data_IF_824783640491
#
_entry.id   IF_824783640491
#
_cell.length_a   1.000
_cell.length_b   1.000
_cell.length_c   1.000
_cell.angle_alpha   90.00
_cell.angle_beta   90.00
_cell.angle_gamma   90.00
#
_symmetry.space_group_name_H-M   'P 1'
#
loop_
_entity.id
_entity.type
_entity.pdbx_description
1 polymer ?
#
# COMPACT_ATOMS: atom_id res chain seq x y z
N UNK A 1 17.40 24.03 7.09
CA UNK A 1 18.35 23.80 5.56
C UNK A 1 17.45 24.55 4.91
N UNK A 2 17.30 25.76 4.02
CA UNK A 2 16.43 25.88 3.16
C UNK A 2 16.23 24.57 1.93
N UNK A 3 15.09 23.93 1.52
CA UNK A 3 15.32 23.22 0.24
C UNK A 3 15.69 23.56 -0.21
N UNK A 4 16.34 22.63 -1.41
CA UNK A 4 16.94 23.56 -3.00
C UNK A 4 15.89 23.31 -3.60
N UNK A 5 14.53 23.09 -3.61
CA UNK A 5 13.40 23.73 -4.67
C UNK A 5 12.13 24.10 -3.49
N UNK A 6 12.15 24.84 -2.96
CA UNK A 6 11.58 26.03 -2.42
C UNK A 6 10.09 25.74 -2.57
N UNK A 7 9.10 26.04 -2.08
CA UNK A 7 7.26 25.79 -2.11
C UNK A 7 6.45 26.58 -1.03
N UNK A 8 6.00 27.18 -1.32
CA UNK A 8 5.20 28.10 -0.44
C UNK A 8 3.50 27.70 -0.46
N UNK A 9 3.37 27.99 0.59
CA UNK A 9 1.50 27.79 0.76
C UNK A 9 0.75 28.22 -0.13
N UNK A 10 0.93 29.43 -1.03
CA UNK A 10 0.69 30.02 -2.10
C UNK A 10 0.26 28.61 -3.41
N UNK A 11 1.63 28.49 -3.31
CA UNK A 11 1.70 26.96 -4.41
C UNK A 11 0.82 25.83 -4.39
N UNK A 12 1.18 24.95 -2.61
CA UNK A 12 0.13 24.19 -2.38
C UNK A 12 -1.16 24.79 -3.10
N UNK A 13 -1.74 25.69 -2.37
CA UNK A 13 -3.29 26.08 -2.71
C UNK A 13 -3.41 26.22 -4.54
N UNK A 14 -2.99 26.55 -4.92
CA UNK A 14 -2.22 26.43 -6.59
C UNK A 14 -2.88 25.25 -7.30
N UNK A 15 -1.62 24.01 -6.57
CA UNK A 15 -1.51 22.79 -6.96
C UNK A 15 -3.34 21.72 -6.59
N UNK A 16 -3.97 22.44 -5.39
CA UNK A 16 -5.77 21.83 -4.81
C UNK A 16 -6.50 22.32 -6.05
N UNK A 17 -6.30 23.37 -6.21
CA UNK A 17 -7.05 24.52 -7.37
C UNK A 17 -6.96 23.96 -8.79
N UNK A 18 -6.21 23.27 -9.62
CA UNK A 18 -6.42 22.40 -10.30
C UNK A 18 -6.33 21.24 -10.42
N UNK A 19 -6.23 20.48 -9.09
CA UNK A 19 -7.11 18.91 -9.19
C UNK A 19 -8.41 19.17 -8.28
N UNK A 20 -8.99 19.78 -7.94
CA UNK A 20 -10.34 19.83 -7.24
C UNK A 20 -11.79 19.57 -7.05
N UNK A 21 -11.76 20.54 -8.61
CA UNK A 21 -12.86 20.53 -9.13
C UNK A 21 -13.10 19.00 -9.75
N UNK A 22 -11.70 18.24 -10.66
CA UNK A 22 -12.10 17.32 -11.47
C UNK A 22 -12.09 15.69 -10.29
N UNK A 23 -11.22 15.84 -9.52
CA UNK A 23 -10.88 15.06 -8.22
C UNK A 23 -12.44 14.90 -7.51
N UNK A 24 -13.10 16.24 -7.57
CA UNK A 24 -14.16 15.80 -6.05
C UNK A 24 -15.69 15.83 -6.97
N UNK A 25 -15.63 15.67 -8.46
CA UNK A 25 -16.64 15.96 -9.04
C UNK A 25 -17.41 14.29 -9.02
N UNK A 26 -17.55 13.54 -8.06
CA UNK A 26 -18.27 12.25 -7.37
C UNK A 26 -19.45 12.59 -6.65
N UNK A 27 -20.00 11.26 -7.21
CA UNK A 27 -21.41 11.33 -6.33
C UNK A 27 -20.99 11.26 -4.97
N UNK A 28 -21.87 11.62 -3.99
CA UNK A 28 -21.58 10.52 -2.14
C UNK A 28 -22.71 9.71 -2.21
N UNK A 29 -22.50 8.68 -1.19
CA UNK A 29 -23.35 7.57 -1.21
C UNK A 29 -24.49 7.93 0.25
N UNK A 30 -25.26 8.16 -0.36
CA UNK A 30 -26.75 8.17 0.54
C UNK A 30 -27.60 6.78 0.73
N UNK A 31 -27.66 6.35 2.43
CA UNK A 31 -28.64 5.72 2.61
C UNK A 31 -29.65 5.97 3.28
N UNK A 32 -30.94 5.84 3.39
CA UNK A 32 -32.19 6.85 3.62
C UNK A 32 -32.03 7.84 4.18
N UNK A 33 -31.35 9.06 3.02
CA UNK A 33 -31.33 10.29 3.50
C UNK A 33 -30.31 10.66 3.86
N UNK A 34 -29.29 9.82 4.63
CA UNK A 34 -28.21 9.64 5.45
C UNK A 34 -27.38 9.45 4.88
N UNK A 35 -25.73 10.85 4.93
CA UNK A 35 -24.72 10.53 4.35
C UNK A 35 -23.75 9.33 4.63
N UNK A 36 -23.54 8.37 3.91
CA UNK A 36 -22.67 7.08 4.34
C UNK A 36 -21.38 7.15 3.45
N UNK A 37 -20.40 8.02 3.45
CA UNK A 37 -19.02 7.88 3.69
C UNK A 37 -18.42 6.47 3.91
N UNK A 38 -17.47 5.82 2.88
CA UNK A 38 -17.13 4.79 2.38
C UNK A 38 -15.52 5.00 1.96
N UNK A 39 -14.66 4.21 2.55
CA UNK A 39 -13.46 4.39 2.62
C UNK A 39 -12.41 3.16 2.05
N UNK A 40 -11.94 3.09 1.04
CA UNK A 40 -11.25 1.72 0.66
C UNK A 40 -9.46 1.98 1.09
N UNK A 41 -9.14 1.01 1.85
CA UNK A 41 -7.91 0.76 2.33
C UNK A 41 -6.89 -0.34 2.03
N UNK A 42 -5.80 0.33 1.27
CA UNK A 42 -4.62 -0.42 0.41
C UNK A 42 -3.77 -0.84 1.56
N UNK A 43 -3.61 -1.68 2.16
CA UNK A 43 -2.17 -1.90 3.11
C UNK A 43 -1.01 -2.85 2.61
N UNK A 44 -0.13 -2.76 3.45
CA UNK A 44 1.05 -3.43 3.47
C UNK A 44 2.57 -2.81 2.84
N UNK A 45 3.40 -3.64 2.76
CA UNK A 45 4.91 -2.51 2.64
C UNK A 45 5.11 -2.52 1.55
N UNK A 46 6.29 -1.68 1.21
CA UNK A 46 6.49 -1.40 -0.07
C UNK A 46 6.84 -2.39 -0.85
N UNK A 47 6.47 -2.47 -2.17
CA UNK A 47 6.91 -3.91 -2.90
C UNK A 47 5.68 -4.78 -2.79
N UNK A 48 4.81 -4.92 -1.59
CA UNK A 48 3.79 -5.71 -1.24
C UNK A 48 2.73 -5.96 -2.76
N UNK A 49 2.67 -4.93 -3.35
CA UNK A 49 2.03 -4.99 -4.79
C UNK A 49 0.79 -4.30 -4.47
N UNK A 50 0.38 -3.37 -3.51
CA UNK A 50 -0.77 -2.75 -3.30
C UNK A 50 -1.93 -2.26 -4.65
N UNK A 51 -0.72 -1.62 -5.18
CA UNK A 51 -1.24 -0.83 -6.73
C UNK A 51 -1.66 -1.53 -7.34
N UNK A 52 -1.21 -2.76 -7.53
CA UNK A 52 -1.53 -4.07 -8.40
C UNK A 52 -2.56 -4.59 -8.12
N UNK A 53 -2.75 -4.47 -6.58
CA UNK A 53 -4.17 -4.58 -6.22
C UNK A 53 -5.58 -4.43 -6.78
N UNK A 54 -5.01 -2.63 -6.44
CA UNK A 54 -6.23 -1.75 -6.69
C UNK A 54 -6.36 -1.62 -8.23
N UNK A 55 -5.33 -1.66 -8.96
CA UNK A 55 -5.65 -1.50 -10.24
C UNK A 55 -5.87 -2.33 -11.20
N UNK A 56 -5.71 -3.62 -10.85
CA UNK A 56 -5.70 -4.61 -11.68
C UNK A 56 -7.13 -5.66 -11.42
N UNK A 57 -7.30 -5.15 -10.03
CA UNK A 57 -8.51 -6.22 -9.45
C UNK A 57 -9.66 -5.57 -9.02
N UNK A 58 -9.79 -4.73 -8.25
CA UNK A 58 -10.49 -3.81 -7.52
C UNK A 58 -11.17 -2.63 -9.14
N UNK A 59 -9.75 -1.76 -8.92
CA UNK A 59 -10.41 -0.83 -9.93
C UNK A 59 -11.16 -1.50 -11.23
N UNK A 60 -11.31 -2.23 -11.69
CA UNK A 60 -11.54 -2.65 -12.77
C UNK A 60 -13.39 -3.06 -12.45
N UNK A 61 -13.82 -3.43 -11.86
CA UNK A 61 -15.41 -3.72 -11.43
C UNK A 61 -16.35 -2.19 -11.61
N UNK A 62 -15.58 -0.98 -11.88
CA UNK A 62 -16.58 0.22 -11.39
C UNK A 62 -16.99 0.55 -10.12
N UNK A 63 -17.18 -0.74 -8.96
CA UNK A 63 -17.53 -0.24 -7.87
C UNK A 63 -16.88 0.96 -7.39
N UNK A 64 -15.78 1.43 -7.74
CA UNK A 64 -15.06 2.48 -6.96
C UNK A 64 -15.10 3.91 -7.96
N UNK A 65 -15.50 3.91 -8.83
CA UNK A 65 -15.88 4.90 -9.92
C UNK A 65 -16.22 6.28 -9.41
N UNK A 66 -16.88 6.35 -8.17
CA UNK A 66 -17.48 7.68 -7.43
C UNK A 66 -16.25 7.88 -5.84
N UNK A 67 -15.17 7.02 -5.80
CA UNK A 67 -13.88 7.61 -4.83
C UNK A 67 -13.09 8.92 -5.31
N UNK A 68 -12.70 9.16 -4.41
CA UNK A 68 -11.52 9.64 -4.55
C UNK A 68 -10.45 9.26 -4.08
N UNK A 69 -9.58 9.04 -4.92
CA UNK A 69 -8.23 8.87 -4.37
C UNK A 69 -6.99 10.16 -3.95
N UNK A 70 -6.87 9.72 -2.86
CA UNK A 70 -5.90 10.80 -2.08
C UNK A 70 -4.96 11.18 -2.63
N UNK A 71 -4.07 10.58 -3.57
CA UNK A 71 -2.81 10.63 -4.73
C UNK A 71 -2.74 9.79 -5.48
N UNK A 72 -2.23 10.82 -6.73
CA UNK A 72 -1.47 9.73 -7.74
C UNK A 72 -0.38 10.66 -8.55
N UNK A 73 0.48 9.41 -9.21
CA UNK A 73 1.82 10.14 -9.31
C UNK A 73 1.89 11.54 -10.08
N UNK A 74 1.17 11.21 -10.88
CA UNK A 74 1.17 12.97 -11.66
C UNK A 74 1.16 14.26 -10.82
N UNK A 75 0.31 14.23 -9.96
CA UNK A 75 0.09 15.01 -8.55
C UNK A 75 1.91 15.54 -8.50
N UNK A 76 2.92 14.91 -8.63
CA UNK A 76 3.97 15.86 -8.53
C UNK A 76 4.51 16.18 -9.74
N UNK A 77 4.27 15.99 -10.41
CA UNK A 77 3.94 17.45 -11.59
C UNK A 77 3.57 18.59 -11.21
N UNK A 78 2.93 18.95 -10.11
CA UNK A 78 2.23 20.24 -9.97
C UNK A 78 3.01 20.88 -8.75
N UNK A 79 4.47 20.48 -8.74
CA UNK A 79 5.21 21.28 -7.92
C UNK A 79 6.18 22.52 -8.93
N UNK A 80 6.12 23.43 -8.51
CA UNK A 80 6.73 24.81 -9.03
C UNK A 80 7.71 24.47 -9.89
N UNK A 81 9.38 23.49 -9.18
CA UNK A 81 10.15 23.49 -9.48
C UNK A 81 10.25 22.02 -9.98
N UNK A 82 8.85 21.51 -10.42
CA UNK A 82 8.99 20.11 -11.67
C UNK A 82 10.03 19.89 -12.63
N UNK A 83 9.93 20.90 -13.57
CA UNK A 83 10.91 20.67 -14.94
C UNK A 83 12.27 20.67 -14.62
N UNK A 84 12.72 21.38 -12.93
CA UNK A 84 14.47 21.67 -13.14
C UNK A 84 14.77 19.89 -12.11
N UNK A 85 13.47 19.49 -11.66
CA UNK A 85 13.94 18.28 -10.96
C UNK A 85 14.03 17.10 -11.93
N UNK A 86 12.97 16.87 -13.13
CA UNK A 86 13.36 16.18 -14.07
C UNK A 86 14.37 15.88 -14.81
N UNK A 87 15.14 17.54 -15.33
CA UNK A 87 16.41 17.44 -15.78
C UNK A 87 17.09 16.71 -15.36
N UNK A 88 17.65 16.66 -14.01
CA UNK A 88 18.02 15.32 -13.11
C UNK A 88 17.65 14.12 -13.31
N UNK A 89 16.22 13.88 -13.85
CA UNK A 89 16.02 12.23 -13.83
C UNK A 89 14.92 12.15 -12.38
N UNK A 90 14.00 11.02 -13.27
CA UNK A 90 12.60 10.91 -12.14
C UNK A 90 12.97 10.22 -10.76
N UNK A 91 14.40 9.78 -10.51
CA UNK A 91 14.81 9.40 -9.09
C UNK A 91 14.64 10.76 -8.44
N UNK A 92 15.32 11.88 -8.55
CA UNK A 92 15.47 13.13 -8.45
C UNK A 92 14.40 13.98 -8.08
N UNK A 93 13.04 14.07 -9.21
CA UNK A 93 12.05 13.89 -9.22
C UNK A 93 11.07 13.83 -7.72
N UNK A 94 11.72 12.15 -7.15
CA UNK A 94 10.77 11.49 -6.25
C UNK A 94 10.93 12.31 -5.06
N UNK A 95 12.52 12.38 -5.01
CA UNK A 95 13.07 12.71 -3.63
C UNK A 95 12.99 14.02 -2.92
N UNK A 96 12.88 15.36 -4.34
CA UNK A 96 11.95 16.29 -3.89
C UNK A 96 10.81 16.86 -3.69
N UNK A 97 9.95 16.02 -4.12
CA UNK A 97 8.41 16.31 -4.01
C UNK A 97 7.98 15.48 -3.17
N UNK A 98 8.76 14.77 -2.08
CA UNK A 98 7.99 14.07 -1.54
C UNK A 98 6.90 15.04 0.14
N UNK A 99 7.96 16.28 0.72
CA UNK A 99 7.56 16.82 1.35
C UNK A 99 6.36 17.91 1.03
N UNK A 100 5.73 18.18 -0.66
CA UNK A 100 4.73 18.62 -1.90
C UNK A 100 3.65 18.00 -1.34
N UNK A 101 4.08 16.64 -2.25
CA UNK A 101 3.00 16.08 -1.85
C UNK A 101 2.18 15.22 -0.61
N UNK A 102 3.02 15.00 -0.09
CA UNK A 102 2.40 14.84 1.71
C UNK A 102 1.60 16.25 2.15
N UNK A 103 2.14 17.32 1.77
CA UNK A 103 0.86 18.44 2.17
C UNK A 103 -0.14 18.47 1.34
N UNK A 104 -0.23 18.77 0.30
CA UNK A 104 -1.15 18.16 -0.97
C UNK A 104 -2.05 17.23 -0.45
N UNK A 105 -1.57 15.94 -0.58
CA UNK A 105 -2.55 15.30 0.22
C UNK A 105 -2.82 15.58 1.27
N UNK A 106 -2.65 15.99 2.29
CA UNK A 106 -3.41 16.26 3.76
C UNK A 106 -4.68 17.56 3.10
N UNK A 107 -4.21 18.09 2.38
CA UNK A 107 -5.41 19.07 1.95
C UNK A 107 -6.48 18.68 1.00
N UNK A 108 -6.11 17.19 0.30
CA UNK A 108 -7.08 16.71 -0.56
C UNK A 108 -8.11 16.08 0.57
N UNK A 109 -7.11 15.22 1.45
CA UNK A 109 -7.77 14.14 2.68
C UNK A 109 -8.50 15.22 3.53
N UNK A 110 -8.32 16.43 4.04
CA UNK A 110 -9.31 17.00 4.55
C UNK A 110 -10.23 17.42 4.42
N UNK A 111 -9.88 17.87 2.65
CA UNK A 111 -11.49 18.63 1.91
C UNK A 111 -12.38 17.23 1.65
N UNK A 112 -11.67 16.04 1.52
CA UNK A 112 -12.63 14.74 1.51
C UNK A 112 -13.38 14.58 2.55
N UNK A 113 -12.97 14.70 3.79
CA UNK A 113 -13.12 13.90 5.09
C UNK A 113 -14.60 15.27 5.39
N UNK A 114 -13.78 16.46 5.45
CA UNK A 114 -14.91 17.12 5.64
C UNK A 114 -16.43 17.38 4.99
N UNK A 115 -16.75 16.96 3.57
CA UNK A 115 -17.21 16.88 2.53
C UNK A 115 -17.74 15.39 2.32
N UNK A 116 -17.39 14.74 3.19
CA UNK A 116 -18.15 13.31 3.69
C UNK A 116 -18.09 12.35 2.01
N UNK A 117 -16.90 12.59 0.98
CA UNK A 117 -16.58 11.72 -0.22
C UNK A 117 -16.25 10.52 0.40
N UNK A 118 -16.58 9.48 -0.68
CA UNK A 118 -15.54 7.82 -0.84
C UNK A 118 -13.95 7.98 -0.73
N UNK A 119 -13.27 7.50 -0.33
CA UNK A 119 -11.92 8.06 -0.54
C UNK A 119 -11.27 6.53 -0.65
N UNK A 120 -10.37 6.67 -1.60
CA UNK A 120 -8.93 5.46 -1.48
C UNK A 120 -7.89 6.14 -1.18
N UNK A 121 -7.52 5.00 -0.04
CA UNK A 121 -5.92 5.33 0.35
C UNK A 121 -5.11 3.57 0.46
N UNK A 122 -3.63 4.17 -0.37
CA UNK A 122 -2.94 3.21 0.11
C UNK A 122 -1.87 3.26 1.09
N UNK A 123 -1.75 2.75 1.75
CA UNK A 123 -0.38 3.13 2.96
C UNK A 123 0.37 1.88 2.86
N UNK A 124 1.81 2.40 2.73
CA UNK A 124 2.78 1.42 3.11
C UNK A 124 3.41 1.21 4.30
N UNK A 125 2.36 1.59 5.67
CA UNK A 125 2.95 1.00 6.62
C UNK A 125 3.93 1.78 7.25
N UNK A 126 4.50 2.90 6.71
CA UNK A 126 5.82 3.56 6.78
C UNK A 126 5.72 4.84 7.81
N UNK A 127 4.58 5.01 8.22
CA UNK A 127 4.46 5.85 9.56
C UNK A 127 3.53 5.44 10.19
N UNK A 128 3.94 5.13 11.51
CA UNK A 128 3.38 5.02 12.68
C UNK A 128 1.64 5.85 13.16
N UNK A 129 2.05 7.33 12.60
CA UNK A 129 1.05 8.35 12.75
C UNK A 129 -0.28 8.16 12.32
N UNK A 130 0.12 7.25 10.96
CA UNK A 130 -1.34 6.27 10.29
C UNK A 130 -1.90 5.65 10.97
N UNK A 131 -1.64 5.39 12.03
CA UNK A 131 -2.77 4.27 13.42
C UNK A 131 -3.79 5.29 13.30
N UNK A 132 -3.69 6.71 14.02
CA UNK A 132 -4.57 7.97 14.19
C UNK A 132 -5.77 8.11 13.56
N UNK A 133 -5.34 7.81 12.10
CA UNK A 133 -6.44 8.31 11.02
C UNK A 133 -7.93 7.34 10.77
N UNK A 134 -7.46 5.65 11.00
CA UNK A 134 -8.52 5.24 10.90
C UNK A 134 -9.64 5.06 11.77
N UNK A 135 -9.51 5.26 12.93
CA UNK A 135 -9.99 5.57 14.14
C UNK A 135 -10.97 6.81 13.90
N UNK A 136 -10.27 8.31 13.66
CA UNK A 136 -11.20 9.40 13.37
C UNK A 136 -11.93 9.04 12.44
N UNK A 137 -11.40 8.90 11.29
CA UNK A 137 -12.59 8.41 10.24
C UNK A 137 -14.12 7.48 10.51
N UNK A 138 -14.01 6.54 11.40
CA UNK A 138 -14.99 5.69 11.67
C UNK A 138 -15.43 6.53 12.65
N UNK A 139 -15.02 6.99 13.49
CA UNK A 139 -16.07 8.59 14.52
C UNK A 139 -16.53 9.47 13.35
N UNK A 140 -16.23 9.75 12.23
CA UNK A 140 -16.40 10.56 11.70
C UNK A 140 -18.00 9.94 10.22
N UNK A 141 -18.19 8.22 10.77
CA UNK A 141 -19.17 7.32 10.03
C UNK A 141 -18.90 6.76 8.76
N UNK A 142 -16.67 6.75 8.94
CA UNK A 142 -16.85 6.09 7.54
C UNK A 142 -16.97 4.67 7.54
N UNK A 143 -17.60 3.90 6.43
CA UNK A 143 -17.14 2.62 6.45
C UNK A 143 -15.91 2.01 5.73
N UNK A 144 -15.35 0.79 6.23
CA UNK A 144 -13.99 0.88 5.82
C UNK A 144 -14.30 -0.74 5.38
N UNK A 145 -13.13 -0.64 3.90
CA UNK A 145 -13.07 -2.03 3.17
C UNK A 145 -11.74 -1.86 3.33
N UNK A 146 -11.29 -3.27 4.18
CA UNK A 146 -9.49 -2.61 4.43
C UNK A 146 -8.85 -4.09 3.57
N UNK A 147 -8.12 -4.07 2.77
CA UNK A 147 -7.26 -4.91 1.73
C UNK A 147 -5.99 -5.12 2.23
N UNK A 148 -5.61 -6.00 3.30
CA UNK A 148 -4.16 -6.18 3.82
C UNK A 148 -3.37 -6.85 3.32
N UNK A 149 -1.97 -6.78 2.04
CA UNK A 149 -1.80 -7.85 1.73
C UNK A 149 -0.29 -7.75 2.96
N UNK A 150 -0.18 -9.28 2.93
CA UNK A 150 1.10 -10.02 3.72
C UNK A 150 2.21 -10.52 2.42
N UNK A 151 3.03 -10.18 2.47
CA UNK A 151 4.73 -10.80 1.95
C UNK A 151 5.83 -10.81 2.46
N UNK A 152 6.13 -11.35 2.35
CA UNK A 152 7.93 -11.85 2.31
C UNK A 152 8.72 -10.73 2.30
N UNK A 153 9.64 -10.49 2.88
CA UNK A 153 10.02 -9.00 3.51
C UNK A 153 11.11 -9.14 1.53
N UNK A 154 12.07 -10.56 1.51
CA UNK A 154 12.73 -10.39 0.52
C UNK A 154 12.06 -10.19 -0.68
N UNK A 155 10.59 -11.10 -0.71
CA UNK A 155 9.91 -10.56 -2.12
C UNK A 155 9.43 -9.20 -2.45
N UNK A 156 9.02 -8.36 -1.54
CA UNK A 156 8.35 -7.72 -1.24
C UNK A 156 10.11 -6.37 -1.76
N UNK A 157 11.32 -6.68 -0.90
CA UNK A 157 12.60 -5.64 -1.58
C UNK A 157 13.16 -5.82 -3.31
N UNK A 158 12.90 -7.63 -3.57
CA UNK A 158 13.16 -7.58 -5.10
C UNK A 158 11.92 -6.69 -5.91
N UNK A 159 10.99 -6.83 -5.67
CA UNK A 159 9.68 -6.26 -5.77
C UNK A 159 10.21 -4.77 -5.97
N UNK A 160 10.56 -3.85 -5.10
CA UNK A 160 10.99 -2.60 -5.08
C UNK A 160 12.02 -2.20 -6.18
N UNK A 161 13.08 -3.25 -6.34
CA UNK A 161 14.45 -3.32 -6.58
C UNK A 161 14.02 -3.53 -8.50
N UNK A 162 13.14 -4.38 -8.29
CA UNK A 162 12.75 -4.19 -9.80
C UNK A 162 12.04 -3.39 -10.74
N UNK A 163 11.23 -2.98 -9.71
CA UNK A 163 10.33 -1.95 -10.09
C UNK A 163 11.09 -0.27 -10.55
N UNK A 164 12.35 -0.35 -9.68
CA UNK A 164 13.00 0.93 -9.78
C UNK A 164 13.99 0.41 -11.32
N UNK A 165 14.29 -0.52 -11.54
CA UNK A 165 15.07 -0.70 -12.75
C UNK A 165 14.34 -0.40 -13.94
N UNK A 166 12.77 -1.05 -13.60
CA UNK A 166 12.07 -0.99 -14.48
C UNK A 166 11.54 0.48 -15.16
N UNK A 167 11.32 1.29 -13.73
CA UNK A 167 10.70 2.70 -14.46
C UNK A 167 11.68 3.63 -14.36
N UNK A 168 12.91 3.41 -14.26
CA UNK A 168 14.34 4.25 -14.35
C UNK A 168 14.06 3.85 -16.14
N UNK A 169 13.79 2.92 -16.68
CA UNK A 169 14.33 2.50 -17.87
C UNK A 169 13.23 2.79 -18.67
N UNK A 170 12.10 3.15 -18.30
CA UNK A 170 11.09 4.28 -19.05
C UNK A 170 10.60 5.20 -18.74
N UNK A 171 11.94 5.72 -18.13
CA UNK A 171 11.42 7.26 -17.91
C UNK A 171 9.84 7.41 -17.20
N UNK A 172 10.22 6.88 -15.84
CA UNK A 172 8.65 6.34 -14.73
C UNK A 172 9.85 7.15 -13.69
N UNK A 173 8.27 7.78 -12.64
CA UNK A 173 8.76 8.16 -11.49
C UNK A 173 8.85 7.03 -10.27
N UNK A 174 9.70 7.26 -9.63
CA UNK A 174 10.26 6.46 -8.76
C UNK A 174 11.30 6.07 -7.87
N UNK A 175 11.23 5.54 -6.24
CA UNK A 175 11.84 5.69 -5.44
C UNK A 175 13.03 4.71 -5.25
N UNK A 176 14.03 4.17 -4.47
CA UNK A 176 14.61 3.67 -4.26
C UNK A 176 14.53 3.19 -2.90
N UNK A 177 14.00 1.85 -2.12
CA UNK A 177 13.35 1.51 -1.45
C UNK A 177 14.30 0.70 -0.72
N UNK A 178 14.89 1.02 0.92
CA UNK A 178 16.02 -0.39 1.09
C UNK A 178 15.61 -1.24 1.91
N UNK A 179 15.93 -2.26 2.30
CA UNK A 179 15.32 -3.05 3.08
C UNK A 179 15.13 -2.82 4.40
N UNK A 180 16.03 -2.01 4.91
CA UNK A 180 15.67 -1.30 6.09
C UNK A 180 14.22 0.13 6.07
N UNK A 181 13.95 0.16 5.44
CA UNK A 181 13.23 0.72 4.86
C UNK A 181 11.55 -0.21 5.14
N UNK A 182 11.88 -1.55 4.54
CA UNK A 182 10.77 -2.52 4.52
C UNK A 182 10.50 -3.01 5.74
N UNK A 183 11.91 -3.08 6.77
CA UNK A 183 11.43 -3.66 7.98
C UNK A 183 10.77 -3.11 9.15
N UNK A 184 10.87 -1.19 8.55
CA UNK A 184 10.56 -0.29 9.84
C UNK A 184 9.03 -0.48 9.63
N UNK A 185 8.93 -0.69 8.26
CA UNK A 185 7.03 -0.34 7.84
C UNK A 185 6.51 -2.01 8.67
N UNK A 186 7.46 -3.20 8.76
CA UNK A 186 6.43 -4.22 9.35
C UNK A 186 6.70 -3.99 10.39
N UNK A 187 7.58 -3.37 11.10
CA UNK A 187 6.96 -2.78 12.77
C UNK A 187 6.27 -1.94 13.03
N UNK A 188 6.38 -0.67 12.15
CA UNK A 188 4.97 0.25 11.86
C UNK A 188 3.52 -0.53 11.96
N UNK A 189 3.53 -1.69 11.15
CA UNK A 189 2.50 -2.68 11.18
C UNK A 189 1.40 -2.86 11.92
N UNK A 190 1.98 -3.37 13.18
CA UNK A 190 1.57 -3.66 14.52
C UNK A 190 0.47 -2.48 14.78
N UNK A 191 1.05 -1.40 15.13
CA UNK A 191 -0.39 -0.46 15.69
C UNK A 191 -1.12 0.28 14.35
N UNK A 192 -0.57 0.22 13.21
CA UNK A 192 -1.37 0.05 11.95
C UNK A 192 -2.43 -0.43 11.65
N UNK A 193 -2.15 -1.80 11.53
CA UNK A 193 -3.20 -2.55 11.34
C UNK A 193 -3.68 -3.16 12.44
N UNK A 194 -3.71 -3.11 13.92
CA UNK A 194 -4.41 -2.73 14.65
C UNK A 194 -5.80 -1.43 15.04
N UNK A 195 -5.40 -0.64 14.39
CA UNK A 195 -6.25 0.90 14.07
C UNK A 195 -7.06 0.51 12.89
N UNK A 196 -6.85 -0.41 11.99
CA UNK A 196 -7.94 -0.69 10.54
C UNK A 196 -9.05 -1.90 11.60
N UNK A 197 -8.35 -3.00 12.64
CA UNK A 197 -9.71 -3.68 12.70
C UNK A 197 -10.13 -2.84 13.66
N UNK A 198 -9.52 -2.00 15.24
CA UNK A 198 -10.58 -1.15 15.36
C UNK A 198 -11.69 -0.24 14.55
N UNK A 199 -11.26 -0.19 13.92
CA UNK A 199 -12.01 1.00 12.55
C UNK A 199 -12.94 0.10 12.18
N UNK A 200 -12.77 -0.98 11.80
CA UNK A 200 -13.94 -1.95 11.50
C UNK A 200 -14.93 -2.49 12.18
N UNK A 201 -14.67 -2.46 13.47
CA UNK A 201 -15.60 -2.82 14.77
C UNK A 201 -16.59 -1.61 15.15
N UNK A 202 -16.55 -0.47 14.41
CA UNK A 202 -17.03 0.66 14.79
C UNK A 202 -18.26 0.99 13.77
N UNK A 203 -17.91 0.61 12.50
CA UNK A 203 -18.49 1.07 11.53
C UNK A 203 -19.47 -0.09 10.89
N UNK A 204 -20.94 -0.69 11.29
CA UNK A 204 -21.19 -1.43 10.87
C UNK A 204 -21.36 -1.46 9.13
N UNK A 205 -20.97 -2.84 8.37
CA UNK A 205 -20.91 -2.61 7.18
C UNK A 205 -19.67 -2.91 6.69
N UNK A 206 -18.43 -2.57 7.46
CA UNK A 206 -17.16 -2.52 7.06
C UNK A 206 -16.11 -4.03 7.30
N UNK A 207 -15.38 -3.88 6.83
CA UNK A 207 -14.71 -5.78 6.35
C UNK A 207 -13.49 -5.37 6.35
N UNK A 208 -12.45 -6.88 6.51
CA UNK A 208 -10.93 -6.56 6.48
C UNK A 208 -10.78 -8.18 5.63
N UNK A 209 -9.96 -7.76 4.50
CA UNK A 209 -9.74 -8.84 3.71
C UNK A 209 -8.21 -9.23 4.03
N UNK A 210 -7.49 -10.32 4.38
CA UNK A 210 -5.69 -10.62 4.05
C UNK A 210 -5.55 -10.70 3.17
N UNK A 211 -4.41 -10.63 2.40
CA UNK A 211 -4.29 -11.13 1.41
C UNK A 211 -2.62 -11.86 1.15
N UNK A 212 -2.07 -12.86 0.89
CA UNK A 212 -1.11 -13.31 0.66
C UNK A 212 -0.48 -13.09 -0.86
N UNK A 213 0.77 -12.98 -0.96
CA UNK A 213 1.48 -12.27 -1.98
C UNK A 213 2.52 -13.06 -2.19
N UNK A 214 3.23 -13.80 -2.76
CA UNK A 214 4.63 -13.93 -3.04
C UNK A 214 5.06 -14.97 -4.30
N UNK A 215 6.22 -15.42 -4.08
CA UNK A 215 6.73 -16.30 -5.37
C UNK A 215 5.63 -17.72 -5.31
N UNK A 216 5.32 -17.91 -3.98
CA UNK A 216 4.08 -19.15 -3.73
C UNK A 216 2.82 -19.58 -4.17
N UNK A 217 2.88 -17.33 -4.79
CA UNK A 217 1.53 -17.62 -5.14
C UNK A 217 1.24 -17.10 -7.20
N UNK A 218 2.16 -17.89 -7.13
CA UNK A 218 2.69 -16.90 -8.87
C UNK A 218 3.02 -14.92 -8.72
N UNK A 219 3.32 -14.92 -7.87
CA UNK A 219 3.36 -13.17 -7.35
C UNK A 219 1.51 -12.73 -7.63
N UNK A 220 0.52 -13.12 -7.25
CA UNK A 220 -0.40 -12.98 -7.32
C UNK A 220 -0.53 -12.33 -6.19
N UNK A 221 -1.66 -11.20 -5.81
CA UNK A 221 -2.55 -11.37 -4.45
C UNK A 221 -3.70 -12.23 -4.20
N UNK A 222 -3.36 -13.53 -3.49
CA UNK A 222 -4.91 -14.31 -3.36
C UNK A 222 -5.14 -14.49 -1.48
N UNK A 223 -6.81 -14.04 -1.66
CA UNK A 223 -7.08 -14.31 -0.29
C UNK A 223 -7.25 -15.28 0.50
N UNK A 224 -6.69 -14.95 1.74
CA UNK A 224 -6.02 -16.08 2.41
C UNK A 224 -7.56 -15.68 3.75
N UNK A 225 -8.19 -14.71 4.03
CA UNK A 225 -9.14 -14.55 5.18
C UNK A 225 -10.07 -13.09 4.80
N UNK A 226 -11.32 -13.50 5.14
CA UNK A 226 -12.48 -12.06 4.83
C UNK A 226 -12.91 -12.26 6.33
N UNK A 227 -13.35 -10.72 6.98
CA UNK A 227 -14.33 -10.65 8.10
C UNK A 227 -15.16 -9.38 7.73
N UNK A 228 -16.68 -9.82 8.06
CA UNK A 228 -17.06 -8.37 7.78
C UNK A 228 -17.65 -8.31 9.50
N UNK A 229 -18.04 -6.67 9.67
CA UNK A 229 -18.58 -6.42 10.95
C UNK A 229 -20.29 -5.72 10.38
N UNK A 230 -20.92 -6.94 11.00
CA UNK A 230 -22.39 -6.76 10.74
C UNK A 230 -23.10 -6.31 11.95
N UNK A 231 -22.06 -6.24 12.78
CA UNK A 231 -22.78 -4.75 14.26
C UNK A 231 -21.91 -4.43 14.56
N UNK A 232 -21.73 -2.89 15.49
CA UNK A 232 -20.72 -2.31 16.36
C UNK A 232 -19.82 -3.45 17.59
N UNK A 233 -19.03 -3.67 17.31
CA UNK A 233 -17.86 -4.05 17.99
C UNK A 233 -17.88 -5.92 17.76
N UNK A 234 -17.84 -6.04 16.39
CA UNK A 234 -18.24 -7.36 15.48
C UNK A 234 -17.43 -7.68 14.68
N UNK A 235 -16.27 -8.45 14.60
CA UNK A 235 -16.20 -9.32 13.31
C UNK A 235 -16.17 -10.45 12.74
N UNK A 236 -17.32 -10.55 12.65
CA UNK A 236 -17.51 -12.30 11.73
C UNK A 236 -16.35 -12.68 10.63
N UNK A 237 -15.64 -14.38 10.79
CA UNK A 237 -15.05 -14.21 9.59
C UNK A 237 -16.29 -15.44 8.48
N UNK A 238 -15.52 -15.30 7.40
CA UNK A 238 -16.53 -15.39 6.04
C UNK A 238 -15.57 -16.74 5.58
N UNK A 239 -16.98 -17.59 5.03
CA UNK A 239 -16.70 -18.93 4.54
C UNK A 239 -15.39 -18.63 3.17
N UNK A 240 -15.90 -17.36 2.52
CA UNK A 240 -15.19 -17.22 1.26
C UNK A 240 -14.98 -15.66 1.15
N UNK A 241 -14.67 -15.31 -0.03
CA UNK A 241 -13.95 -14.02 -0.35
C UNK A 241 -14.53 -13.86 -2.14
N UNK A 242 -16.11 -13.32 -2.61
CA UNK A 242 -15.96 -13.31 -3.93
C UNK A 242 -16.87 -13.87 -4.29
N UNK A 243 -17.31 -15.10 -3.20
CA UNK A 243 -17.75 -16.67 -3.79
C UNK A 243 -16.17 -17.42 -4.25
N UNK A 244 -14.82 -17.16 -3.74
CA UNK A 244 -13.54 -17.96 -3.98
C UNK A 244 -13.48 -18.42 -2.71
N UNK A 245 -13.06 -19.75 -2.55
CA UNK A 245 -12.26 -20.46 -1.41
C UNK A 245 -11.10 -19.72 -1.30
N UNK A 246 -10.91 -19.38 0.11
CA UNK A 246 -9.20 -18.54 0.51
C UNK A 246 -8.22 -19.60 0.47
N UNK A 247 -6.93 -19.05 0.13
CA UNK A 247 -5.82 -19.56 -0.69
C UNK A 247 -5.02 -20.24 0.69
N UNK A 248 -4.72 -21.49 0.75
CA UNK A 248 -3.55 -21.98 1.61
C UNK A 248 -2.62 -22.61 1.05
N UNK A 249 -1.45 -21.76 1.59
CA UNK A 249 -0.15 -22.03 1.21
C UNK A 249 0.63 -23.60 1.76
N UNK A 250 1.00 -24.60 1.40
CA UNK A 250 1.41 -25.89 1.83
C UNK A 250 2.20 -25.13 2.32
N UNK A 251 3.03 -24.00 2.20
CA UNK A 251 4.33 -23.62 3.08
C UNK A 251 4.61 -23.05 4.71
N UNK A 252 3.00 -22.65 4.53
CA UNK A 252 2.93 -21.79 5.85
C UNK A 252 1.53 -22.27 6.42
N UNK A 253 1.44 -23.42 7.52
CA UNK A 253 0.53 -24.03 8.09
C UNK A 253 -0.54 -22.36 8.50
N UNK A 254 -0.93 -21.74 8.29
CA UNK A 254 -1.11 -20.53 9.50
C UNK A 254 -2.98 -21.04 9.08
N UNK A 255 -3.56 -20.42 9.90
CA UNK A 255 -5.44 -20.55 10.56
C UNK A 255 -5.88 -19.12 10.13
N UNK A 256 -5.40 -18.49 8.74
CA UNK A 256 -6.36 -17.06 8.63
C UNK A 256 -7.72 -16.85 9.61
N UNK A 257 -7.66 -16.14 10.42
CA UNK A 257 -9.10 -15.92 11.20
C UNK A 257 -9.13 -14.63 11.97
N UNK A 258 -9.82 -13.25 11.15
CA UNK A 258 -9.31 -12.66 11.72
C UNK A 258 -10.89 -11.79 12.26
N UNK A 259 -11.22 -12.51 14.00
CA UNK A 259 -12.28 -12.21 14.80
C UNK A 259 -12.50 -11.45 15.68
N UNK A 260 -13.62 -10.38 15.77
CA UNK A 260 -13.76 -9.41 17.20
C UNK A 260 -14.98 -9.85 18.32
N UNK A 261 -14.98 -9.91 19.40
CA UNK A 261 -16.56 -10.23 19.73
C UNK A 261 -16.27 -9.93 21.33
N UNK A 262 -17.09 -10.07 22.09
CA UNK A 262 -17.11 -9.92 23.34
C UNK A 262 -15.86 -10.18 23.98
N UNK A 263 -16.18 -11.60 23.70
CA UNK A 263 -14.99 -12.53 23.94
C UNK A 263 -13.63 -12.67 23.70
N UNK A 264 -13.25 -12.03 22.74
CA UNK A 264 -12.46 -12.06 21.80
C UNK A 264 -12.09 -10.50 21.09
N UNK A 265 -12.05 -9.66 22.32
CA UNK A 265 -11.52 -7.80 22.45
C UNK A 265 -10.16 -7.37 22.07
N UNK A 266 -9.70 -8.11 21.37
CA UNK A 266 -8.34 -7.69 20.73
C UNK A 266 -7.95 -8.07 18.95
N UNK A 267 -7.42 -7.08 18.70
CA UNK A 267 -6.97 -7.11 17.62
C UNK A 267 -6.30 -8.45 17.47
N UNK A 268 -6.02 -8.87 16.11
CA UNK A 268 -5.77 -10.10 15.94
C UNK A 268 -5.11 -10.26 14.68
N UNK A 269 -5.38 -9.41 13.48
CA UNK A 269 -4.95 -9.30 12.02
C UNK A 269 -3.42 -9.24 12.11
N UNK A 270 -2.72 -8.40 13.00
CA UNK A 270 -1.34 -8.49 12.86
C UNK A 270 -0.84 -9.35 13.18
N UNK A 271 -1.00 -10.65 14.25
CA UNK A 271 -0.43 -11.32 14.69
C UNK A 271 -0.04 -12.69 13.11
N UNK A 272 -1.41 -12.65 12.47
CA UNK A 272 -1.25 -13.36 11.29
C UNK A 272 -0.95 -12.75 10.55
N UNK A 273 -0.41 -11.27 10.12
CA UNK A 273 0.53 -10.63 9.08
C UNK A 273 1.68 -11.08 9.11
N UNK A 274 2.27 -10.88 10.50
CA UNK A 274 3.63 -11.09 11.00
C UNK A 274 4.24 -12.39 10.74
N UNK A 275 3.16 -13.52 11.21
CA UNK A 275 3.96 -14.92 10.43
C UNK A 275 4.35 -14.84 9.00
N UNK A 276 3.19 -14.28 8.23
CA UNK A 276 4.39 -14.56 6.84
C UNK A 276 4.89 -13.43 6.55
N UNK A 277 5.16 -12.17 6.97
CA UNK A 277 6.00 -11.23 6.35
C UNK A 277 7.30 -11.72 7.39
N UNK A 278 7.19 -12.00 8.58
CA UNK A 278 8.52 -12.23 8.63
C UNK A 278 9.15 -14.18 8.41
N UNK A 279 8.22 -14.77 8.25
CA UNK A 279 8.55 -15.97 7.56
C UNK A 279 9.46 -15.60 6.33
N UNK A 280 10.82 -16.26 6.79
CA UNK A 280 12.01 -16.65 5.85
C UNK A 280 11.01 -17.39 4.15
N UNK A 281 12.25 -17.21 3.32
CA UNK A 281 12.27 -18.19 1.82
C UNK A 281 12.48 -19.73 2.36
N UNK A 282 11.62 -20.31 2.91
CA UNK A 282 11.91 -21.44 3.30
C UNK A 282 12.13 -22.61 2.26
N UNK A 283 11.88 -22.67 0.70
CA UNK A 283 11.47 -23.55 -0.18
C UNK A 283 12.93 -23.63 -1.11
N UNK A 284 13.35 -24.59 -1.80
CA UNK A 284 14.46 -24.58 -2.51
C UNK A 284 13.96 -24.03 -4.01
N UNK A 285 13.10 -24.35 -3.99
CA UNK A 285 12.39 -24.06 -5.33
C UNK A 285 12.58 -22.47 -5.31
N UNK A 286 11.73 -21.86 -4.30
CA UNK A 286 11.50 -20.16 -4.08
C UNK A 286 12.64 -19.84 -4.19
N UNK A 287 13.66 -20.55 -3.35
CA UNK A 287 14.91 -19.68 -3.28
C UNK A 287 15.39 -19.71 -4.60
N UNK A 288 15.51 -20.46 -5.30
CA UNK A 288 16.46 -21.08 -6.86
C UNK A 288 15.51 -19.52 -7.79
N UNK A 289 14.34 -19.79 -7.89
CA UNK A 289 13.55 -18.88 -8.28
C UNK A 289 13.89 -17.00 -7.89
N UNK A 290 14.30 -16.82 -6.62
CA UNK A 290 14.74 -15.74 -6.25
C UNK A 290 15.78 -14.98 -6.86
N UNK A 291 17.08 -16.70 -6.80
CA UNK A 291 18.23 -15.93 -7.54
C UNK A 291 18.25 -15.72 -8.87
N UNK A 292 17.35 -16.23 -9.70
CA UNK A 292 17.07 -16.10 -11.09
C UNK A 292 16.51 -15.16 -11.21
N UNK A 293 15.15 -14.50 -10.29
CA UNK A 293 14.93 -13.00 -10.76
C UNK A 293 15.68 -11.88 -10.87
N UNK A 294 16.74 -11.69 -9.57
CA UNK A 294 17.58 -10.88 -9.28
C UNK A 294 18.73 -10.89 -10.41
N UNK A 295 18.63 -11.97 -10.76
CA UNK A 295 19.92 -11.91 -11.98
C UNK A 295 19.56 -11.74 -13.31
N UNK A 296 17.79 -11.93 -13.85
CA UNK A 296 17.52 -11.06 -14.24
C UNK A 296 17.37 -9.51 -14.44
N UNK A 297 17.05 -8.90 -12.92
CA UNK A 297 16.69 -7.82 -12.97
C UNK A 297 18.60 -6.87 -13.03
N UNK A 298 19.51 -7.50 -12.12
CA UNK A 298 20.46 -7.60 -12.06
C UNK A 298 21.18 -7.12 -14.39
N UNK A 299 20.98 -7.86 -14.65
CA UNK A 299 21.11 -7.74 -16.30
C UNK A 299 20.09 -6.70 -16.70
N UNK A 300 19.22 -6.53 -16.46
CA UNK A 300 18.91 -4.82 -16.65
C UNK A 300 19.07 -3.74 -16.33
N UNK A 301 20.06 -3.71 -14.96
CA UNK A 301 20.44 -2.98 -14.36
C UNK A 301 21.38 -2.39 -14.73
N UNK A 302 22.28 -3.57 -15.03
CA UNK A 302 23.66 -3.28 -15.56
C UNK A 302 23.62 -2.17 -17.26
N UNK A 303 22.45 -2.18 -17.92
CA UNK A 303 22.23 -1.58 -19.23
C UNK A 303 21.99 -0.39 -18.83
N UNK A 304 21.74 0.63 -17.40
CA UNK A 304 21.27 1.49 -16.59
C UNK A 304 22.39 1.86 -15.56
N UNK A 305 23.65 1.68 -15.68
CA UNK A 305 24.67 1.75 -14.76
C UNK A 305 24.78 3.30 -14.23
N UNK A 306 24.98 4.07 -15.18
CA UNK A 306 25.03 5.14 -14.75
C UNK A 306 23.99 6.32 -14.29
N UNK A 307 22.13 5.40 -14.47
CA UNK A 307 21.73 6.12 -13.90
C UNK A 307 20.63 5.51 -12.39
N UNK A 308 21.61 4.21 -12.41
CA UNK A 308 20.84 3.80 -10.94
C UNK A 308 22.21 3.88 -10.21
N UNK A 309 21.56 3.85 -8.76
CA UNK A 309 22.07 4.18 -7.36
C UNK A 309 22.76 2.86 -7.50
N UNK A 310 24.32 2.86 -7.05
CA UNK A 310 25.08 1.40 -6.86
C UNK A 310 24.24 0.57 -5.71
N UNK A 311 23.70 1.09 -4.72
CA UNK A 311 23.02 0.52 -4.00
C UNK A 311 21.73 -0.89 -4.32
N UNK A 312 21.68 -0.11 -5.47
CA UNK A 312 20.24 -1.28 -6.62
C UNK A 312 21.42 -2.30 -7.18
N UNK A 313 22.38 -2.05 -7.22
CA UNK A 313 23.14 -3.69 -7.67
C UNK A 313 24.14 -4.57 -6.67
N UNK A 314 23.83 -3.31 -5.76
CA UNK A 314 24.33 -4.19 -3.90
C UNK A 314 23.83 -4.87 -3.67
N UNK A 315 22.42 -4.70 -3.39
CA UNK A 315 20.84 -5.57 -3.17
C UNK A 315 20.86 -6.88 -3.92
N UNK A 316 20.53 -6.51 -5.14
CA UNK A 316 20.19 -7.65 -6.25
C UNK A 316 21.37 -8.66 -6.31
N UNK A 317 22.76 -7.82 -6.35
CA UNK A 317 23.69 -9.33 -5.84
C UNK A 317 24.05 -10.04 -4.71
N UNK A 318 23.58 -9.26 -3.72
CA UNK A 318 23.17 -9.93 -2.15
C UNK A 318 22.28 -11.31 -2.09
N UNK A 319 20.77 -10.95 -3.11
CA UNK A 319 20.03 -11.47 -3.03
C UNK A 319 20.87 -12.78 -3.91
N UNK A 320 20.89 -12.78 -4.67
CA UNK A 320 21.81 -13.96 -5.72
C UNK A 320 22.97 -14.59 -5.00
N UNK A 321 24.20 -14.17 -4.04
CA UNK A 321 24.81 -14.63 -3.34
C UNK A 321 23.77 -15.47 -1.88
N UNK A 322 22.61 -15.12 -1.72
CA UNK A 322 22.02 -15.48 -0.56
C UNK A 322 21.32 -16.66 -1.08
N UNK A 323 21.15 -16.65 -2.58
CA UNK A 323 19.92 -17.69 -2.69
C UNK A 323 20.69 -19.11 -3.85
N UNK A 324 21.76 -17.95 -4.38
CA UNK A 324 22.36 -19.36 -5.36
C UNK A 324 23.31 -20.68 -4.86
N UNK A 325 23.42 -20.92 -3.37
CA UNK A 325 23.75 -22.26 -2.52
C UNK A 325 22.68 -22.55 -1.99
N UNK A 326 22.27 -23.42 -2.10
CA UNK A 326 21.36 -24.56 -1.76
C UNK A 326 20.59 -24.30 -0.30
#
# INVERSE_FOLDING_TARGET
>A
MSSLYPFTDTDLHLAFRKVVDTLFDKKRDYVDGVLKPKMLIIAGTQGSGKTYLLENTLLKSGRYDNYVRLYETHFRELHPHYRAMEDKGVLHVYEHTESFIWRLGAMICTYAMENKYNIIMETALDSPHFADFPPEAARQGYQSEVHLIACQKEFSHWSTLDRVVNSVGNHEIERVVSLTQIEEAQINGRSIIDAFENACIEVPGSEIVIYRRGLETDRNSLPVCHSTCPEKGLLVPQQTYQGRAFFRGADLKINFKVQRSPQADFPCSYIQYAQVVHAGLLGSEHRRTMAELNCKTLGQAQKLMSQLPVDVYRELCLYVLKYAQP
#
